data_IF_867853743147
#
_entry.id   IF_867853743147
#
_cell.length_a   1.000
_cell.length_b   1.000
_cell.length_c   1.000
_cell.angle_alpha   90.00
_cell.angle_beta   90.00
_cell.angle_gamma   90.00
#
_symmetry.space_group_name_H-M   'P 1'
#
loop_
_entity.id
_entity.type
_entity.pdbx_description
1 polymer ?
#
# COMPACT_ATOMS: atom_id res chain seq x y z
N UNK A 1 -13.00 -2.80 -1.89
CA UNK A 1 -12.68 -1.47 -1.23
C UNK A 1 -12.10 -0.65 -2.34
N UNK A 2 -12.05 0.66 -3.16
CA UNK A 2 -11.75 1.55 -3.63
C UNK A 2 -11.19 2.52 -2.94
N UNK A 3 -10.24 3.33 -3.68
CA UNK A 3 -9.43 4.51 -3.20
C UNK A 3 -8.14 4.90 -4.20
N UNK A 4 -8.19 6.22 -4.41
CA UNK A 4 -7.10 6.84 -5.05
C UNK A 4 -6.06 7.41 -4.60
N UNK A 5 -4.54 7.23 -5.20
CA UNK A 5 -3.77 7.34 -4.10
C UNK A 5 -3.27 9.08 -4.46
N UNK A 6 -3.39 9.40 -3.78
CA UNK A 6 -2.96 10.83 -3.07
C UNK A 6 -1.35 11.39 -2.74
N UNK A 7 -0.47 10.51 -2.46
CA UNK A 7 0.61 10.25 -2.14
C UNK A 7 1.69 8.65 -2.38
N UNK A 8 3.05 9.36 -2.95
CA UNK A 8 3.49 7.81 -3.01
C UNK A 8 4.62 8.17 -2.60
N UNK A 9 5.41 7.14 -1.84
CA UNK A 9 6.91 7.58 -0.64
C UNK A 9 7.64 6.96 -1.13
N UNK A 10 7.35 5.86 -2.61
CA UNK A 10 8.54 5.57 -3.26
C UNK A 10 8.74 3.90 -2.46
N UNK A 11 9.50 3.17 -3.46
CA UNK A 11 9.74 1.63 -2.98
C UNK A 11 11.13 1.54 -2.42
N UNK A 12 10.90 1.17 -1.20
CA UNK A 12 12.11 0.84 -0.18
C UNK A 12 12.59 -1.02 -0.15
N UNK A 13 13.82 -0.89 -0.85
CA UNK A 13 14.09 -2.58 -0.68
C UNK A 13 14.79 -3.01 0.13
N UNK A 14 14.86 -4.16 0.90
CA UNK A 14 15.96 -4.45 1.09
C UNK A 14 16.44 -5.81 1.64
N UNK A 15 17.15 -6.98 2.25
CA UNK A 15 17.54 -8.09 2.75
C UNK A 15 17.47 -8.71 3.99
N UNK A 16 16.89 -9.51 4.58
CA UNK A 16 17.43 -9.74 5.48
C UNK A 16 16.57 -11.18 5.79
N UNK A 17 17.80 -12.26 6.52
CA UNK A 17 17.64 -13.86 6.36
C UNK A 17 17.66 -14.21 5.17
N UNK A 18 18.14 -14.01 4.04
CA UNK A 18 17.76 -14.27 2.69
C UNK A 18 16.75 -13.89 1.87
N UNK A 19 15.64 -13.52 2.73
CA UNK A 19 14.74 -12.88 2.34
C UNK A 19 14.76 -11.55 1.93
N UNK A 20 14.49 -11.47 0.80
CA UNK A 20 14.37 -9.70 -0.07
C UNK A 20 13.09 -9.32 0.07
N UNK A 21 13.04 -8.32 0.79
CA UNK A 21 11.44 -7.15 0.69
C UNK A 21 11.62 -6.33 0.05
N UNK A 22 10.58 -5.58 -0.23
CA UNK A 22 9.89 -4.27 -0.83
C UNK A 22 8.89 -4.00 0.06
N UNK A 23 8.85 -2.70 0.27
CA UNK A 23 8.44 -1.94 1.09
C UNK A 23 7.65 -0.74 0.17
N UNK A 24 6.16 -0.50 0.12
CA UNK A 24 5.83 0.81 -0.85
C UNK A 24 5.13 1.70 0.12
N UNK A 25 5.03 2.73 0.80
CA UNK A 25 3.71 3.89 1.62
C UNK A 25 3.45 4.48 0.11
N UNK A 26 2.10 4.35 0.56
CA UNK A 26 0.81 5.53 0.38
C UNK A 26 -0.25 5.70 0.83
N UNK A 27 -0.30 7.35 0.48
CA UNK A 27 -1.71 7.86 1.48
C UNK A 27 -2.75 7.62 0.09
N UNK A 28 -3.83 6.97 0.61
CA UNK A 28 -4.99 6.97 -0.48
C UNK A 28 -6.31 7.62 0.21
N UNK A 29 -7.20 8.38 -0.74
CA UNK A 29 -8.37 8.98 -0.32
C UNK A 29 -9.15 7.97 -0.32
N UNK A 30 -10.36 7.77 0.35
CA UNK A 30 -11.28 6.69 0.13
C UNK A 30 -12.66 7.39 0.92
N UNK A 31 -13.95 7.61 0.47
CA UNK A 31 -15.14 8.03 0.72
C UNK A 31 -15.19 9.35 1.53
N UNK A 32 -14.10 10.29 1.28
CA UNK A 32 -14.05 11.52 1.78
C UNK A 32 -12.68 11.23 3.06
N UNK A 33 -12.28 9.89 3.50
CA UNK A 33 -11.42 10.20 4.54
C UNK A 33 -10.21 9.24 3.75
N UNK A 34 -8.74 9.38 4.74
CA UNK A 34 -7.56 9.73 4.12
C UNK A 34 -7.13 8.37 5.03
N UNK A 35 -6.21 7.39 4.25
CA UNK A 35 -5.10 6.49 4.89
C UNK A 35 -3.84 6.35 4.61
N UNK A 36 -3.26 6.10 5.45
CA UNK A 36 -1.96 5.70 5.01
C UNK A 36 -2.28 4.05 4.51
N UNK A 37 -1.32 3.74 3.52
CA UNK A 37 -1.31 2.02 3.34
C UNK A 37 0.03 1.44 3.18
N UNK A 38 0.07 0.56 3.50
CA UNK A 38 1.98 -0.35 3.50
C UNK A 38 1.40 -1.73 2.53
N UNK A 39 1.97 -1.41 1.38
CA UNK A 39 2.36 -2.34 0.38
C UNK A 39 3.66 -3.37 0.81
N UNK A 40 3.59 -4.60 0.57
CA UNK A 40 4.57 -5.63 0.57
C UNK A 40 5.18 -6.32 -1.14
N UNK A 41 5.90 -6.36 -0.41
CA UNK A 41 6.58 -7.77 -1.52
C UNK A 41 6.25 -7.15 -2.83
N UNK A 42 5.53 -8.31 -3.61
CA UNK A 42 4.76 -8.17 -4.93
C UNK A 42 3.53 -6.76 -5.43
N UNK A 43 3.05 -6.67 -4.06
CA UNK A 43 1.54 -5.55 -3.68
C UNK A 43 2.62 -4.19 -4.01
N UNK A 44 4.02 -3.80 -3.53
CA UNK A 44 4.99 -3.14 -3.21
C UNK A 44 5.24 -2.78 -5.06
N UNK A 45 5.69 -3.72 -5.46
CA UNK A 45 5.86 -3.62 -7.14
C UNK A 45 4.74 -3.66 -7.88
N UNK A 46 3.42 -3.31 -7.62
CA UNK A 46 2.32 -3.76 -8.51
C UNK A 46 2.74 -2.60 -9.66
N UNK A 47 2.93 -1.37 -9.32
CA UNK A 47 3.41 -0.37 -10.57
C UNK A 47 4.89 -0.15 -10.57
N UNK A 48 5.86 -0.05 -11.42
CA UNK A 48 7.17 0.70 -11.46
C UNK A 48 7.69 2.11 -11.49
N UNK A 49 6.10 2.36 -11.63
CA UNK A 49 5.99 4.07 -11.34
C UNK A 49 5.70 4.72 -10.19
N UNK A 50 5.37 6.04 -10.19
CA UNK A 50 4.74 6.87 -9.06
C UNK A 50 3.31 6.86 -9.27
N UNK A 51 2.75 5.99 -8.11
CA UNK A 51 1.37 6.08 -8.23
C UNK A 51 0.05 7.13 -7.82
N UNK A 52 0.90 8.05 -7.67
CA UNK A 52 -0.41 9.19 -7.53
C UNK A 52 -1.00 9.41 -8.70
N UNK A 53 -2.47 9.48 -8.05
CA UNK A 53 -3.55 10.11 -9.35
C UNK A 53 -4.35 8.58 -9.49
N UNK A 54 -3.71 7.23 -9.21
CA UNK A 54 -4.26 6.14 -9.66
C UNK A 54 -5.27 5.68 -8.72
N UNK A 55 -6.15 4.78 -9.53
CA UNK A 55 -7.21 4.63 -8.87
C UNK A 55 -6.76 2.66 -8.13
N UNK A 56 -6.97 2.29 -6.88
CA UNK A 56 -6.61 0.98 -6.78
C UNK A 56 -7.79 0.64 -5.85
N UNK A 57 -8.34 -0.98 -6.13
CA UNK A 57 -9.28 -1.50 -5.34
C UNK A 57 -8.31 -2.55 -4.59
N UNK A 58 -8.91 -2.41 -3.16
CA UNK A 58 -8.31 -3.61 -2.77
C UNK A 58 -9.74 -4.36 -2.24
N UNK A 59 -8.82 -5.71 -1.44
CA UNK A 59 -9.85 -6.66 -0.66
C UNK A 59 -8.86 -7.49 0.59
N UNK A 60 -8.63 -7.91 1.15
CA UNK A 60 -8.32 -8.70 2.14
C UNK A 60 -7.33 -7.90 3.17
N UNK A 61 -7.32 -6.90 3.64
CA UNK A 61 -5.97 -5.60 3.96
C UNK A 61 -6.43 -6.14 5.45
N UNK A 62 -4.94 -5.67 6.51
CA UNK A 62 -5.21 -5.56 7.51
C UNK A 62 -5.24 -4.09 7.91
N UNK A 63 -5.96 -3.93 9.15
CA UNK A 63 -6.50 -2.65 10.31
C UNK A 63 -4.66 -2.66 11.01
N UNK A 64 -4.45 -1.58 11.30
CA UNK A 64 -3.77 -1.59 12.39
C UNK A 64 -3.54 -0.38 12.66
N UNK A 65 -3.05 0.43 14.28
CA UNK A 65 -2.77 1.47 14.60
C UNK A 65 -1.38 1.75 14.71
N UNK A 66 -0.87 2.68 14.50
CA UNK A 66 0.66 3.36 14.88
C UNK A 66 0.34 5.06 15.24
N UNK A 67 0.78 4.76 16.51
CA UNK A 67 1.01 6.37 16.83
C UNK A 67 -0.20 7.29 16.48
N UNK A 68 -1.58 7.20 17.29
CA UNK A 68 -2.31 7.46 17.13
C UNK A 68 -3.23 7.08 15.70
N UNK A 69 -2.62 6.66 14.58
CA UNK A 69 -2.89 6.95 12.98
C UNK A 69 -3.80 5.71 12.41
N UNK A 70 -4.90 5.47 11.83
CA UNK A 70 -5.10 3.99 11.03
C UNK A 70 -4.26 3.96 9.73
N UNK A 71 -3.59 2.79 9.98
CA UNK A 71 -2.66 2.02 8.89
C UNK A 71 -3.59 0.73 8.32
N UNK A 72 -3.44 0.66 6.96
CA UNK A 72 -3.66 -0.56 6.27
C UNK A 72 -2.28 -1.25 5.49
N UNK A 73 -2.11 -2.08 6.01
CA UNK A 73 -1.04 -3.51 5.88
C UNK A 73 -1.79 -4.43 4.55
N UNK A 74 -1.02 -4.25 3.17
CA UNK A 74 -1.05 -5.28 2.78
C UNK A 74 -0.51 -6.76 3.11
N UNK A 75 -1.44 -7.63 2.86
CA UNK A 75 -0.90 -9.10 3.84
C UNK A 75 -1.11 -9.99 2.26
N UNK A 76 -0.17 -11.15 2.21
CA UNK A 76 0.12 -12.24 1.14
C UNK A 76 -1.27 -12.50 0.80
N UNK A 77 -2.36 -12.27 1.23
CA UNK A 77 -3.73 -12.59 0.44
C UNK A 77 -4.57 -11.73 0.01
N UNK A 78 -4.14 -10.66 0.09
CA UNK A 78 -4.50 -9.14 -0.07
C UNK A 78 -4.39 -8.99 -1.55
N UNK A 79 -5.47 -8.98 -2.11
CA UNK A 79 -6.17 -8.53 -3.88
C UNK A 79 -6.04 -7.53 -4.06
N UNK A 80 -4.93 -6.74 -4.99
CA UNK A 80 -4.83 -5.42 -5.19
C UNK A 80 -4.78 -5.40 -6.53
N UNK A 81 -5.24 -4.16 -7.04
CA UNK A 81 -5.54 -4.04 -8.64
C UNK A 81 -5.25 -2.92 -8.46
N UNK A 82 -5.33 -2.34 -10.24
CA UNK A 82 -5.15 -0.52 -10.21
C UNK A 82 -6.63 -0.73 -11.00
N UNK A 83 -7.16 0.34 -11.00
CA UNK A 83 -8.46 0.64 -12.11
C UNK A 83 -8.68 1.87 -12.51
#
# INVERSE_FOLDING_TARGET
>A
VQGRVLRDFGISTGERNDNIWSRRDIHIAQDGSHFAMTLWNSQARLVDRNMVGLNIKFKNVKISWFDGARILITMANTQLSIT
#
